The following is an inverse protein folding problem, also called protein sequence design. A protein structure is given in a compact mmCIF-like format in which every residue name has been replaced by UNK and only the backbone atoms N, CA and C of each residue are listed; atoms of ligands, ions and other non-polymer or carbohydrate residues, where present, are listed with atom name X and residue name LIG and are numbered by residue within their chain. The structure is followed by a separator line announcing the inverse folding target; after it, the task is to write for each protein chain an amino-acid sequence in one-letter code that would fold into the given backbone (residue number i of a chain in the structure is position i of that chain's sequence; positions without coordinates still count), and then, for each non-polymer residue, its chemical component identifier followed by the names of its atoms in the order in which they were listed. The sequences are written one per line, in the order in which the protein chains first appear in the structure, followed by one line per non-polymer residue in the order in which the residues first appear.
data_IF_188563843357
#
_entry.id   IF_188563843357
#
_cell.length_a   1.000
_cell.length_b   1.000
_cell.length_c   1.000
_cell.angle_alpha   90.00
_cell.angle_beta   90.00
_cell.angle_gamma   90.00
#
_symmetry.space_group_name_H-M   'P 1'
#
loop_
_entity.id
_entity.type
_entity.pdbx_description
1 polymer ?
#
# COMPACT_ATOMS: atom_id res chain seq x y z
N UNK A 1 17.05 -6.26 -9.18
CA UNK A 1 16.25 -7.91 -8.41
C UNK A 1 16.14 -8.43 -9.88
N UNK A 2 15.65 -10.07 -9.48
CA UNK A 2 15.03 -10.81 -10.55
C UNK A 2 13.34 -10.79 -9.92
N UNK A 3 12.44 -10.98 -10.60
CA UNK A 3 11.04 -10.94 -11.03
C UNK A 3 11.38 -12.71 -10.87
N UNK A 4 10.66 -13.19 -10.52
CA UNK A 4 10.36 -15.00 -10.83
C UNK A 4 9.15 -15.49 -11.32
N UNK A 5 8.60 -15.60 -12.76
CA UNK A 5 7.93 -15.73 -13.87
C UNK A 5 7.81 -17.15 -13.00
N UNK A 6 6.42 -17.36 -12.75
CA UNK A 6 5.90 -18.60 -12.42
C UNK A 6 4.66 -19.43 -13.72
N UNK A 7 4.19 -20.50 -13.56
CA UNK A 7 2.99 -20.72 -14.38
C UNK A 7 1.71 -20.35 -14.06
N UNK A 8 1.48 -20.18 -12.93
CA UNK A 8 0.22 -19.39 -12.39
C UNK A 8 0.66 -17.95 -12.92
N UNK A 9 1.84 -17.10 -12.10
CA UNK A 9 1.74 -16.10 -12.85
C UNK A 9 3.41 -15.51 -12.34
N UNK A 10 3.40 -14.14 -12.01
CA UNK A 10 4.74 -13.02 -11.44
C UNK A 10 4.57 -13.12 -10.08
N UNK A 11 5.82 -13.65 -9.24
CA UNK A 11 5.54 -13.67 -7.80
C UNK A 11 6.39 -12.62 -7.45
N UNK A 12 5.83 -11.57 -7.14
CA UNK A 12 6.37 -10.40 -5.79
C UNK A 12 6.15 -10.25 -4.71
N UNK A 13 7.67 -10.88 -4.54
CA UNK A 13 7.89 -10.65 -2.87
C UNK A 13 7.64 -9.39 -2.30
N UNK A 14 6.88 -9.40 -0.97
CA UNK A 14 6.29 -8.51 -0.03
C UNK A 14 7.08 -7.37 0.39
N UNK A 15 8.21 -7.91 0.62
CA UNK A 15 9.57 -6.84 1.18
C UNK A 15 9.39 -5.63 -0.25
N UNK A 16 8.92 -5.61 -0.95
CA UNK A 16 8.98 -4.99 -2.40
C UNK A 16 7.78 -3.80 -2.54
N UNK A 17 6.57 -4.65 -1.92
CA UNK A 17 5.50 -4.13 -1.91
C UNK A 17 5.65 -3.33 -0.22
N UNK A 18 6.31 -3.67 0.51
CA UNK A 18 6.12 -2.82 1.80
C UNK A 18 5.08 -3.25 2.90
N UNK A 19 4.95 -2.23 3.69
CA UNK A 19 3.36 -2.59 4.66
C UNK A 19 2.03 -2.07 4.08
N UNK A 20 2.08 -1.81 2.77
CA UNK A 20 0.65 -1.51 2.55
C UNK A 20 0.15 -2.80 2.09
N UNK A 21 -1.47 -2.77 2.64
CA UNK A 21 -2.38 -3.79 2.41
C UNK A 21 -2.57 -3.57 0.77
N UNK A 22 -3.17 -2.60 -0.57
CA UNK A 22 -3.39 -2.44 -1.45
C UNK A 22 -2.71 -1.76 -2.55
N UNK A 23 -2.53 -2.01 -3.75
CA UNK A 23 -1.93 -1.78 -4.69
C UNK A 23 -3.19 -1.71 -6.03
N UNK A 24 -2.35 -0.87 -6.83
CA UNK A 24 -2.94 -0.51 -8.56
C UNK A 24 -1.81 -1.02 -8.87
N UNK A 25 -2.18 -1.95 -10.20
CA UNK A 25 -1.26 -2.44 -11.09
C UNK A 25 -1.77 -1.95 -12.73
N UNK A 26 -0.81 -1.12 -13.15
CA UNK A 26 -1.25 -0.75 -14.08
C UNK A 26 0.04 -1.14 -15.45
N UNK A 27 -0.67 -1.29 -16.84
CA UNK A 27 0.47 -1.64 -18.20
C UNK A 27 0.61 -0.51 -18.85
N UNK A 28 1.60 0.24 -18.89
CA UNK A 28 1.70 1.51 -19.93
C UNK A 28 3.12 1.27 -19.99
N UNK A 29 3.42 1.45 -21.70
CA UNK A 29 4.69 1.21 -22.58
C UNK A 29 5.09 0.30 -22.93
N UNK A 30 4.64 -1.02 -22.38
CA UNK A 30 5.33 -2.09 -22.31
C UNK A 30 6.07 -2.18 -20.76
N UNK A 31 5.92 -1.68 -20.11
CA UNK A 31 5.83 -1.37 -18.43
C UNK A 31 5.08 -1.96 -17.35
N UNK A 32 4.69 -2.45 -16.61
CA UNK A 32 4.28 -2.82 -15.59
C UNK A 32 4.67 -1.91 -14.00
N UNK A 33 3.49 -1.46 -14.12
CA UNK A 33 3.83 0.15 -12.94
C UNK A 33 3.15 -0.50 -11.50
N UNK A 34 3.26 -0.78 -10.32
CA UNK A 34 2.49 -1.09 -9.29
C UNK A 34 2.88 0.19 -8.08
N UNK A 35 2.00 0.34 -7.74
CA UNK A 35 1.77 1.37 -7.10
C UNK A 35 1.23 1.28 -6.14
N UNK A 36 1.39 1.39 -4.36
CA UNK A 36 1.20 1.51 -3.58
C UNK A 36 -0.18 2.32 -3.25
N UNK A 37 -1.37 2.36 -2.32
CA UNK A 37 -2.58 2.87 -2.42
C UNK A 37 -2.01 3.14 -0.75
N UNK A 38 -2.13 4.17 -0.49
CA UNK A 38 -1.80 5.11 0.77
C UNK A 38 -3.64 5.15 1.60
N UNK A 39 -3.88 4.16 2.14
CA UNK A 39 -4.84 4.42 3.31
C UNK A 39 -4.92 5.39 3.75
N UNK A 40 -6.05 6.47 3.30
CA UNK A 40 -6.03 7.54 3.56
C UNK A 40 -6.79 7.78 5.41
N UNK A 41 -5.72 7.78 6.23
CA UNK A 41 -6.27 7.84 7.48
C UNK A 41 -7.91 8.06 7.60
N UNK A 42 -8.17 7.38 8.48
CA UNK A 42 -10.00 7.69 8.72
C UNK A 42 -10.36 8.88 9.14
N UNK A 43 -11.50 9.56 9.06
CA UNK A 43 -11.83 10.73 9.61
C UNK A 43 -11.77 10.94 10.80
N UNK A 44 -12.26 9.55 11.69
CA UNK A 44 -12.23 9.34 12.83
C UNK A 44 -11.04 9.02 13.60
N UNK A 45 -9.68 9.25 12.97
CA UNK A 45 -8.10 8.90 13.72
C UNK A 45 -7.71 10.88 13.77
N UNK A 46 -8.86 11.39 13.81
CA UNK A 46 -8.45 12.90 13.78
C UNK A 46 -9.54 13.62 15.66
N UNK A 47 -9.82 12.17 15.81
CA UNK A 47 -10.97 12.58 17.11
C UNK A 47 -10.28 12.82 18.36
N UNK A 48 -8.98 12.87 18.47
CA UNK A 48 -8.78 12.66 19.78
C UNK A 48 -7.95 13.57 20.60
N UNK A 49 -8.25 14.88 20.22
CA UNK A 49 -7.70 16.14 21.17
C UNK A 49 -8.34 15.95 22.82
N UNK A 50 -7.88 15.04 23.39
CA UNK A 50 -8.41 14.94 24.83
C UNK A 50 -8.15 16.65 25.28
N UNK A 51 -8.72 17.49 25.62
CA UNK A 51 -8.75 18.56 26.23
C UNK A 51 -8.60 18.12 27.86
N UNK A 52 -7.58 18.12 28.55
CA UNK A 52 -7.16 17.54 29.60
C UNK A 52 -7.65 19.43 30.58
N UNK A 53 -9.55 18.90 30.99
CA UNK A 53 -10.12 19.42 32.01
C UNK A 53 -9.86 19.21 33.52
N UNK A 54 -9.27 20.14 33.87
CA UNK A 54 -8.99 19.95 35.53
C UNK A 54 -10.06 20.20 36.03
N UNK A 55 -10.40 18.98 36.83
CA UNK A 55 -11.57 18.83 37.49
C UNK A 55 -10.83 19.24 38.59
#
# INVERSE_FOLDING_TARGET
MKLTATKKGLLIPKELLGENQEFEIIQENGKIIITSIKQTSSIWDLGSNSVECDV
#
